data_IF_335399150143
#
_entry.id   IF_335399150143
#
_cell.length_a   1.000
_cell.length_b   1.000
_cell.length_c   1.000
_cell.angle_alpha   90.00
_cell.angle_beta   90.00
_cell.angle_gamma   90.00
#
_symmetry.space_group_name_H-M   'P 1'
#
loop_
_entity.id
_entity.type
_entity.pdbx_description
1 polymer ?
#
# COMPACT_ATOMS: atom_id res chain seq x y z
N UNK A 1 -7.39 30.35 10.98
CA UNK A 1 -8.42 28.40 10.76
C UNK A 1 -8.77 28.85 12.54
N UNK A 2 -10.09 28.72 12.26
CA UNK A 2 -11.14 29.20 13.92
C UNK A 2 -11.09 28.31 14.41
N UNK A 3 -10.64 28.16 16.08
CA UNK A 3 -10.10 27.15 17.15
C UNK A 3 -11.46 26.53 17.55
N UNK A 4 -12.58 26.80 17.02
CA UNK A 4 -13.96 26.39 17.44
C UNK A 4 -14.11 24.77 16.79
N UNK A 5 -13.51 24.98 15.18
CA UNK A 5 -13.70 24.05 14.35
C UNK A 5 -12.64 22.94 14.28
N UNK A 6 -11.39 23.00 14.92
CA UNK A 6 -10.50 22.08 15.17
C UNK A 6 -10.84 21.35 16.34
N UNK A 7 -11.48 22.04 17.54
CA UNK A 7 -12.30 21.15 18.58
C UNK A 7 -13.05 20.27 18.11
N UNK A 8 -14.25 20.47 17.27
CA UNK A 8 -15.30 19.78 17.11
C UNK A 8 -15.03 19.01 16.07
N UNK A 9 -13.86 19.07 15.45
CA UNK A 9 -12.87 18.01 15.00
C UNK A 9 -12.30 16.92 15.70
N UNK A 10 -11.62 17.08 16.36
CA UNK A 10 -10.82 16.81 17.75
C UNK A 10 -11.75 15.80 18.18
N UNK A 11 -13.08 16.51 18.71
CA UNK A 11 -14.46 15.76 19.71
C UNK A 11 -14.89 14.21 18.32
N UNK A 12 -14.89 14.17 17.34
CA UNK A 12 -15.42 13.98 16.46
C UNK A 12 -14.49 12.25 16.34
N UNK A 13 -13.24 13.05 16.11
CA UNK A 13 -12.19 11.96 16.27
C UNK A 13 -11.56 11.21 17.28
N UNK A 14 -12.40 11.55 18.36
CA UNK A 14 -12.09 10.63 19.75
C UNK A 14 -13.23 9.86 19.58
N UNK A 15 -14.26 9.94 19.56
CA UNK A 15 -15.98 9.28 19.12
C UNK A 15 -15.26 8.77 18.56
N UNK A 16 -14.76 8.64 17.10
CA UNK A 16 -15.01 7.58 16.19
C UNK A 16 -14.16 6.38 16.44
N UNK A 17 -12.94 6.78 17.36
CA UNK A 17 -11.87 5.99 17.66
C UNK A 17 -12.72 4.69 18.87
N UNK A 18 -13.39 5.40 19.77
CA UNK A 18 -13.70 4.91 20.95
C UNK A 18 -15.14 3.86 20.84
N UNK A 19 -15.52 4.15 19.36
CA UNK A 19 -16.84 3.39 18.84
C UNK A 19 -15.95 2.16 18.15
N UNK A 20 -15.13 2.04 18.00
CA UNK A 20 -14.60 1.18 17.18
C UNK A 20 -13.84 -0.06 17.87
N UNK A 21 -14.02 0.05 19.00
CA UNK A 21 -13.01 -0.48 19.92
C UNK A 21 -13.96 -1.77 21.01
N UNK A 22 -15.84 -1.60 20.29
CA UNK A 22 -16.91 -2.64 20.99
C UNK A 22 -17.27 -3.15 19.65
N UNK A 23 -16.95 -4.89 20.32
CA UNK A 23 -17.24 -5.73 18.80
C UNK A 23 -18.39 -5.90 18.85
N UNK A 24 -19.95 -5.38 19.48
CA UNK A 24 -21.03 -5.86 19.40
C UNK A 24 -21.95 -5.06 18.51
N UNK A 25 -20.84 -4.10 18.19
CA UNK A 25 -21.75 -2.56 17.44
C UNK A 25 -21.59 -2.77 15.81
N UNK A 26 -20.60 -3.57 15.44
CA UNK A 26 -19.75 -2.98 14.08
C UNK A 26 -20.66 -3.39 12.76
N UNK A 27 -21.67 -4.20 12.61
CA UNK A 27 -22.90 -4.97 11.82
C UNK A 27 -24.30 -3.94 11.21
N UNK A 28 -24.73 -3.21 12.83
CA UNK A 28 -25.56 -2.20 12.15
C UNK A 28 -25.26 -0.48 12.33
N UNK A 29 -24.05 -0.55 12.96
CA UNK A 29 -23.12 0.82 12.76
C UNK A 29 -22.54 0.82 11.28
N UNK A 30 -22.56 0.03 10.28
CA UNK A 30 -21.68 0.18 8.95
C UNK A 30 -22.78 0.67 8.09
N UNK A 31 -24.09 0.30 8.74
CA UNK A 31 -25.32 0.27 7.65
C UNK A 31 -25.61 1.91 8.15
N UNK A 32 -25.52 1.92 9.38
CA UNK A 32 -25.86 3.20 9.74
C UNK A 32 -24.87 5.03 9.40
N UNK A 33 -23.72 4.39 9.21
CA UNK A 33 -22.86 5.26 8.94
C UNK A 33 -22.97 5.42 7.28
N UNK A 34 -23.70 5.02 6.33
CA UNK A 34 -24.48 5.07 5.21
C UNK A 34 -25.47 6.37 5.32
N UNK A 35 -26.31 6.20 6.19
CA UNK A 35 -27.16 7.33 6.92
C UNK A 35 -26.99 8.88 7.15
N UNK A 36 -25.90 8.75 8.34
CA UNK A 36 -25.92 9.45 9.21
C UNK A 36 -25.01 10.91 8.71
N UNK A 37 -23.63 10.36 7.83
CA UNK A 37 -22.98 11.21 7.41
C UNK A 37 -23.40 11.58 6.03
N UNK A 38 -24.17 12.69 5.92
CA UNK A 38 -24.15 13.49 4.81
C UNK A 38 -23.31 14.54 4.28
N UNK A 39 -22.06 13.83 4.40
CA UNK A 39 -20.97 14.35 3.54
C UNK A 39 -20.60 13.77 2.52
N UNK A 40 -20.72 14.63 1.54
CA UNK A 40 -20.20 14.25 0.10
C UNK A 40 -19.63 13.00 -0.49
N UNK A 41 -19.72 12.00 -0.91
CA UNK A 41 -18.64 10.80 -1.51
C UNK A 41 -17.31 11.46 -1.29
N UNK A 42 -16.62 11.24 -0.06
CA UNK A 42 -15.07 11.29 -0.19
C UNK A 42 -14.73 10.08 -1.19
N UNK A 43 -14.95 9.35 -2.24
CA UNK A 43 -14.68 8.42 -2.40
C UNK A 43 -13.65 7.76 -2.02
N UNK A 44 -13.80 6.62 -1.35
CA UNK A 44 -13.04 5.48 -0.97
C UNK A 44 -11.74 5.27 -2.15
N UNK A 45 -10.58 5.85 -1.92
CA UNK A 45 -9.68 6.45 -3.44
C UNK A 45 -9.48 5.30 -3.95
N UNK A 46 -10.08 4.89 -4.85
CA UNK A 46 -9.70 4.16 -6.09
C UNK A 46 -8.07 3.69 -6.30
N UNK A 47 -7.42 2.94 -5.37
CA UNK A 47 -5.71 3.00 -5.67
C UNK A 47 -5.86 2.25 -7.20
N UNK A 48 -5.16 3.24 -7.79
CA UNK A 48 -4.89 3.31 -9.51
C UNK A 48 -3.92 2.75 -9.55
N UNK A 49 -2.90 1.96 -10.75
CA UNK A 49 -1.36 1.77 -10.84
C UNK A 49 -0.27 3.09 -10.80
N UNK A 50 -1.00 4.30 -11.53
CA UNK A 50 0.33 5.95 -11.08
C UNK A 50 -0.40 5.95 -9.79
N UNK A 51 -1.34 5.27 -8.69
CA UNK A 51 -1.29 6.20 -7.43
C UNK A 51 -0.41 5.42 -6.96
N UNK A 52 -0.48 4.39 -6.63
CA UNK A 52 0.51 2.94 -6.37
C UNK A 52 2.03 3.52 -6.23
N UNK A 53 2.26 3.40 -7.45
CA UNK A 53 3.56 3.66 -8.37
C UNK A 53 4.22 4.89 -7.49
N UNK A 54 3.21 6.06 -7.06
CA UNK A 54 3.36 7.48 -6.81
C UNK A 54 4.02 7.09 -5.54
N UNK A 55 2.92 6.55 -4.53
CA UNK A 55 2.87 5.98 -3.22
C UNK A 55 4.48 5.47 -2.81
N UNK A 56 4.54 4.34 -3.61
CA UNK A 56 5.85 3.41 -3.42
C UNK A 56 6.89 4.14 -4.01
N UNK A 57 7.47 4.94 -4.63
CA UNK A 57 8.24 5.70 -5.08
C UNK A 57 8.70 7.09 -4.08
N UNK A 58 7.48 7.67 -3.28
CA UNK A 58 7.81 8.50 -2.16
C UNK A 58 8.62 7.48 -1.46
N UNK A 59 8.18 6.42 -0.68
CA UNK A 59 8.73 5.43 -0.19
C UNK A 59 10.15 5.48 -0.26
N UNK A 60 10.37 4.77 -1.58
CA UNK A 60 11.43 4.25 -1.96
C UNK A 60 12.65 5.68 -1.97
N UNK A 61 12.14 6.43 -2.09
CA UNK A 61 13.11 7.81 -2.07
C UNK A 61 13.79 8.09 -0.58
N UNK A 62 12.61 7.86 0.24
CA UNK A 62 12.51 7.95 1.56
C UNK A 62 13.71 6.81 2.37
N UNK A 63 13.68 5.44 1.95
CA UNK A 63 14.39 4.33 2.43
C UNK A 63 15.96 4.91 1.71
N UNK A 64 16.07 5.30 0.92
CA UNK A 64 17.47 5.71 0.08
C UNK A 64 18.05 6.89 1.49
N UNK A 65 17.60 7.82 1.63
CA UNK A 65 17.87 8.71 2.73
C UNK A 65 18.08 8.05 3.90
N UNK A 66 18.16 6.47 4.26
CA UNK A 66 18.92 5.98 5.63
C UNK A 66 20.59 5.48 4.81
N UNK A 67 20.96 5.48 6.33
CA UNK A 67 22.73 4.91 5.89
C UNK A 67 22.91 3.34 6.38
N UNK A 68 21.67 2.92 5.63
CA UNK A 68 22.03 1.35 5.61
C UNK A 68 22.52 0.64 3.72
N UNK A 69 23.17 2.01 3.40
CA UNK A 69 23.66 1.38 2.07
C UNK A 69 23.00 0.15 1.25
N UNK A 70 21.92 -0.31 1.33
CA UNK A 70 21.52 -1.34 0.54
C UNK A 70 19.98 -1.25 0.90
N UNK A 71 19.53 -2.04 -0.52
CA UNK A 71 18.55 -2.62 -1.16
C UNK A 71 17.45 -3.30 0.08
N UNK A 72 16.21 -2.83 0.27
CA UNK A 72 15.56 -3.40 1.07
C UNK A 72 15.55 -5.15 0.70
N UNK A 73 15.01 -6.25 1.08
CA UNK A 73 14.92 -7.72 0.55
C UNK A 73 13.69 -7.80 0.77
N UNK A 74 12.68 -7.57 2.03
CA UNK A 74 11.41 -7.71 2.72
C UNK A 74 10.82 -6.41 2.99
N UNK A 75 9.71 -6.09 2.51
CA UNK A 75 8.60 -5.63 2.97
C UNK A 75 7.74 -5.65 3.67
N UNK A 76 6.86 -5.41 4.79
CA UNK A 76 5.65 -5.46 5.33
C UNK A 76 4.47 -3.93 5.02
N UNK A 77 3.19 -4.18 4.44
CA UNK A 77 2.19 -3.09 4.56
C UNK A 77 1.21 -3.64 5.47
N UNK A 78 0.63 -2.24 6.45
CA UNK A 78 0.27 -2.92 7.57
C UNK A 78 -1.40 -2.26 6.57
N UNK A 79 -2.17 -2.89 6.70
CA UNK A 79 -3.65 -2.40 5.86
C UNK A 79 -4.04 -2.31 4.66
N UNK A 80 -3.22 -2.82 3.73
CA UNK A 80 -3.46 -2.46 2.45
C UNK A 80 -4.72 -2.37 1.53
N UNK A 81 -5.47 -2.66 2.19
CA UNK A 81 -6.91 -2.84 1.82
C UNK A 81 -7.06 -2.75 0.21
N UNK A 82 -7.20 -1.27 -0.24
CA UNK A 82 -7.43 -1.51 -1.69
C UNK A 82 -6.10 -1.01 -2.24
N UNK A 83 -5.01 -1.12 -1.80
CA UNK A 83 -3.78 -0.61 -2.20
C UNK A 83 -2.39 -1.61 -2.26
N UNK A 84 -3.39 -2.76 -2.24
CA UNK A 84 -2.05 -4.06 -2.71
C UNK A 84 -1.27 -3.15 -3.86
N UNK A 85 -1.68 -2.60 -4.62
CA UNK A 85 -0.26 -1.78 -5.70
C UNK A 85 0.73 -1.67 -5.44
N UNK A 86 0.33 -1.05 -4.82
CA UNK A 86 2.18 -0.08 -3.58
C UNK A 86 3.00 -1.59 -3.33
N UNK A 87 2.31 -2.44 -2.75
CA UNK A 87 2.86 -3.96 -2.47
C UNK A 87 3.13 -4.13 -3.90
N UNK A 88 2.93 -4.25 -4.99
CA UNK A 88 3.31 -4.96 -6.61
C UNK A 88 3.84 -3.88 -6.79
N UNK A 89 4.05 -2.68 -6.92
CA UNK A 89 5.24 -1.85 -7.21
C UNK A 89 6.59 -1.66 -6.17
N UNK A 90 6.64 -1.99 -5.47
CA UNK A 90 7.62 -2.69 -4.38
C UNK A 90 8.64 -4.11 -4.64
N UNK A 91 7.74 -4.92 -5.88
CA UNK A 91 7.85 -6.11 -5.85
C UNK A 91 8.74 -5.91 -7.41
N UNK A 92 7.96 -4.83 -8.14
CA UNK A 92 8.43 -4.54 -9.53
C UNK A 92 9.93 -3.37 -9.53
N UNK A 93 9.94 -3.38 -8.32
CA UNK A 93 10.88 -1.98 -8.05
C UNK A 93 12.25 -3.16 -7.55
N UNK A 94 12.09 -4.33 -6.92
CA UNK A 94 13.45 -5.45 -6.83
C UNK A 94 13.57 -6.12 -5.64
N UNK A 95 12.24 -5.94 -4.61
CA UNK A 95 12.04 -6.20 -3.58
C UNK A 95 11.82 -7.56 -3.49
N UNK A 96 12.48 -8.74 -2.93
CA UNK A 96 12.28 -10.07 -2.95
C UNK A 96 10.28 -10.87 -2.30
N UNK A 97 10.02 -10.18 -1.20
CA UNK A 97 9.08 -10.05 -0.44
C UNK A 97 8.36 -9.03 0.01
N UNK A 98 7.11 -9.38 -0.31
CA UNK A 98 6.05 -8.34 0.37
C UNK A 98 5.24 -9.01 1.05
N UNK A 99 4.72 -8.43 1.91
CA UNK A 99 4.12 -8.95 3.28
C UNK A 99 2.88 -7.77 3.50
N UNK A 100 1.61 -8.55 2.97
CA UNK A 100 0.11 -7.63 2.85
C UNK A 100 -0.03 -8.08 4.21
N UNK A 101 -0.78 -7.27 5.11
CA UNK A 101 -0.90 -7.54 6.64
C UNK A 101 -2.66 -7.13 6.49
N UNK A 102 -3.80 -7.83 6.24
CA UNK A 102 -4.88 -6.64 6.56
C UNK A 102 -5.82 -7.24 7.67
N UNK A 103 -6.55 -6.50 8.32
CA UNK A 103 -7.49 -7.25 9.52
C UNK A 103 -8.65 -8.13 9.00
N UNK A 104 -9.61 -7.19 7.46
CA UNK A 104 -10.15 -8.25 7.04
C UNK A 104 -9.77 -8.30 5.47
N UNK A 105 -10.66 -8.93 5.25
CA UNK A 105 -9.80 -10.02 3.69
C UNK A 105 -10.92 -8.79 2.37
N UNK A 106 -10.43 -7.78 1.59
CA UNK A 106 -10.93 -7.01 0.91
C UNK A 106 -10.06 -6.98 -0.73
N UNK A 107 -9.30 -8.00 -1.20
CA UNK A 107 -8.66 -8.13 -2.11
C UNK A 107 -9.53 -8.29 -3.30
N UNK A 108 -9.62 -7.32 -4.43
CA UNK A 108 -10.45 -7.50 -5.74
C UNK A 108 -8.43 -8.13 -6.26
N UNK A 109 -8.90 -9.57 -7.00
CA UNK A 109 -7.74 -10.00 -7.85
C UNK A 109 -7.73 -10.10 -8.88
N UNK A 110 -8.57 -9.19 -9.64
CA UNK A 110 -8.56 -9.07 -11.31
C UNK A 110 -8.04 -7.55 -11.43
N UNK A 111 -9.18 -6.78 -10.72
CA UNK A 111 -8.33 -5.18 -10.38
C UNK A 111 -6.67 -5.29 -10.31
N UNK A 112 -6.24 -5.83 -9.20
CA UNK A 112 -4.70 -6.13 -8.87
C UNK A 112 -3.86 -6.38 -9.68
N UNK A 113 -5.15 -7.80 -10.65
CA UNK A 113 -3.86 -7.84 -12.37
C UNK A 113 -3.31 -6.80 -12.98
N UNK A 114 -4.77 -6.01 -12.92
CA UNK A 114 -5.09 -5.24 -13.95
C UNK A 114 -4.17 -3.59 -13.21
N UNK A 115 -4.21 -3.83 -12.14
CA UNK A 115 -2.62 -2.62 -12.08
C UNK A 115 -1.36 -3.02 -12.01
N UNK A 116 -1.37 -4.39 -11.63
CA UNK A 116 0.12 -4.94 -11.86
C UNK A 116 0.68 -5.16 -13.35
N UNK A 117 -0.37 -4.86 -14.54
CA UNK A 117 -0.15 -5.12 -15.87
C UNK A 117 0.47 -3.62 -16.24
N UNK A 118 -0.83 -2.08 -15.61
CA UNK A 118 -0.14 -0.82 -15.88
C UNK A 118 1.30 -0.57 -15.21
N UNK A 119 1.53 -0.90 -14.12
CA UNK A 119 2.76 -0.80 -13.13
C UNK A 119 4.03 -1.12 -14.12
N UNK A 120 3.93 -2.28 -14.64
CA UNK A 120 4.58 -3.05 -15.35
C UNK A 120 5.02 -2.28 -16.44
N UNK A 121 4.00 -1.46 -16.76
CA UNK A 121 4.53 -0.24 -18.19
C UNK A 121 5.22 1.10 -17.57
N UNK A 122 4.63 1.42 -16.39
CA UNK A 122 5.07 2.70 -15.65
C UNK A 122 6.38 2.56 -15.27
N UNK A 123 7.39 1.18 -15.03
CA UNK A 123 8.61 0.95 -14.65
C UNK A 123 9.47 0.51 -15.97
N UNK A 124 8.78 0.17 -17.10
CA UNK A 124 9.12 0.03 -18.15
C UNK A 124 9.59 1.35 -18.96
N UNK A 125 8.80 2.10 -18.56
CA UNK A 125 9.15 3.26 -19.83
C UNK A 125 10.14 4.86 -18.54
N UNK A 126 9.87 4.11 -17.50
CA UNK A 126 10.30 4.69 -16.50
C UNK A 126 9.83 6.38 -16.17
N UNK A 127 8.48 5.93 -15.78
CA UNK A 127 7.44 7.26 -15.84
C UNK A 127 7.84 8.26 -14.58
N UNK A 128 7.99 9.28 -14.78
CA UNK A 128 7.90 10.67 -13.71
C UNK A 128 6.76 9.98 -12.92
N UNK A 129 7.44 10.62 -11.39
CA UNK A 129 6.51 10.28 -10.30
C UNK A 129 5.42 11.14 -10.74
N UNK A 130 4.19 10.80 -10.52
CA UNK A 130 2.98 11.55 -10.14
C UNK A 130 3.35 12.52 -9.43
N UNK A 131 2.90 13.72 -9.69
CA UNK A 131 3.28 15.25 -8.81
C UNK A 131 1.83 15.77 -7.93
N UNK A 132 1.91 16.77 -7.57
CA UNK A 132 0.76 17.48 -6.36
C UNK A 132 -0.58 17.92 -7.54
N UNK A 133 0.22 17.90 -8.69
CA UNK A 133 -1.23 18.44 -9.93
C UNK A 133 -1.80 17.13 -10.01
N UNK A 134 -1.62 15.84 -9.83
CA UNK A 134 -2.39 14.98 -9.98
C UNK A 134 -2.80 14.56 -8.84
N UNK A 135 -1.86 13.97 -7.68
CA UNK A 135 -2.22 13.74 -6.65
C UNK A 135 -2.28 14.84 -5.46
N UNK A 136 -3.05 15.63 -5.25
CA UNK A 136 -2.75 17.03 -4.69
C UNK A 136 -2.60 16.69 -3.14
N UNK A 137 -3.23 15.28 -2.31
CA UNK A 137 -3.39 14.77 -1.14
C UNK A 137 -2.05 13.72 -0.89
N UNK A 138 -1.14 13.52 -1.78
CA UNK A 138 0.09 13.03 -1.67
C UNK A 138 0.57 12.94 -1.20
N UNK A 139 1.19 13.09 0.55
CA UNK A 139 2.92 13.74 0.63
C UNK A 139 3.97 12.52 0.80
N UNK A 140 4.90 12.77 1.25
CA UNK A 140 5.41 14.22 1.42
C UNK A 140 5.68 14.90 0.14
N UNK A 141 6.33 15.71 -0.36
CA UNK A 141 5.90 16.49 -1.78
C UNK A 141 7.72 16.29 -2.05
N UNK A 142 8.19 16.17 -3.07
CA UNK A 142 9.66 15.50 -3.57
C UNK A 142 10.31 16.55 -4.00
N UNK A 143 11.93 16.75 -3.92
CA UNK A 143 13.06 17.30 -4.20
C UNK A 143 12.95 17.41 -6.18
N UNK A 144 12.74 15.88 -6.63
CA UNK A 144 12.31 15.71 -7.98
C UNK A 144 11.13 14.59 -8.20
N UNK A 145 10.62 15.17 -9.33
CA UNK A 145 9.86 13.71 -9.96
C UNK A 145 9.89 12.87 -10.83
N UNK A 146 11.45 12.81 -11.12
CA UNK A 146 11.79 12.21 -12.29
C UNK A 146 11.74 10.47 -11.75
N UNK A 147 12.33 9.79 -12.39
CA UNK A 147 12.25 8.53 -12.47
C UNK A 147 13.48 8.36 -11.31
N UNK A 148 13.80 8.06 -10.48
CA UNK A 148 14.96 7.68 -9.39
C UNK A 148 15.95 6.56 -10.04
N UNK A 149 16.85 7.04 -11.33
CA UNK A 149 17.85 5.91 -11.93
C UNK A 149 18.71 5.77 -10.75
N UNK A 150 19.34 6.73 -10.28
CA UNK A 150 20.11 6.57 -9.06
C UNK A 150 19.70 5.41 -8.44
N UNK A 151 18.59 4.91 -7.94
CA UNK A 151 18.23 3.70 -6.84
C UNK A 151 17.54 2.69 -7.62
N UNK A 152 16.82 2.99 -8.88
CA UNK A 152 16.61 1.99 -9.13
C UNK A 152 17.28 1.95 -10.62
N UNK A 153 18.93 1.37 -11.15
CA UNK A 153 19.40 1.51 -12.15
C UNK A 153 18.91 0.35 -13.16
N UNK A 154 19.38 0.59 -14.36
CA UNK A 154 18.91 -0.33 -15.58
C UNK A 154 19.31 -2.15 -15.22
N UNK A 155 20.27 -2.40 -15.17
CA UNK A 155 20.54 -3.95 -14.30
C UNK A 155 19.92 -4.38 -13.34
N UNK A 156 19.20 -3.67 -12.18
CA UNK A 156 18.49 -4.16 -11.43
C UNK A 156 16.42 -3.99 -11.83
N UNK A 157 16.96 -2.83 -12.74
CA UNK A 157 15.67 -2.88 -13.26
C UNK A 157 15.06 -4.18 -14.42
N UNK A 158 16.59 -4.36 -14.78
CA UNK A 158 16.41 -5.56 -16.27
C UNK A 158 16.17 -7.60 -15.70
N UNK A 159 16.24 -7.53 -13.82
CA UNK A 159 16.10 -8.56 -13.50
C UNK A 159 14.89 -8.56 -12.40
N UNK A 160 14.01 -7.11 -12.64
CA UNK A 160 12.95 -7.27 -11.57
C UNK A 160 12.17 -7.26 -12.44
N UNK A 161 11.97 -6.66 -14.31
CA UNK A 161 10.84 -6.81 -15.03
C UNK A 161 11.22 -8.01 -15.79
N UNK A 162 11.57 -8.94 -15.20
CA UNK A 162 11.73 -10.38 -16.32
C UNK A 162 10.47 -11.19 -16.47
N UNK A 163 9.86 -11.34 -17.40
CA UNK A 163 9.09 -12.06 -17.90
C UNK A 163 8.24 -12.82 -16.64
N UNK A 164 9.34 -13.92 -16.72
CA UNK A 164 9.66 -14.97 -15.87
C UNK A 164 8.93 -14.34 -13.78
N UNK A 165 9.42 -13.42 -13.54
CA UNK A 165 9.09 -12.69 -12.41
C UNK A 165 7.84 -12.21 -12.43
N UNK A 166 7.38 -11.31 -13.41
CA UNK A 166 6.37 -10.80 -13.54
C UNK A 166 5.23 -12.23 -13.10
N UNK A 167 5.25 -12.86 -14.14
CA UNK A 167 4.25 -13.72 -14.44
C UNK A 167 4.54 -14.68 -12.77
N UNK A 168 4.93 -14.77 -12.20
CA UNK A 168 5.20 -15.56 -10.62
C UNK A 168 4.43 -14.18 -9.74
N UNK A 169 4.64 -13.22 -9.65
CA UNK A 169 4.03 -12.10 -8.90
C UNK A 169 2.62 -11.93 -9.50
N UNK A 170 1.83 -12.43 -11.33
CA UNK A 170 1.08 -12.56 -11.20
C UNK A 170 0.41 -13.74 -10.60
N UNK A 171 0.94 -15.27 -10.57
CA UNK A 171 0.52 -16.20 -9.91
C UNK A 171 0.13 -16.14 -8.73
N UNK A 172 0.81 -15.54 -7.69
CA UNK A 172 1.02 -14.68 -6.38
C UNK A 172 -0.61 -14.15 -5.83
N UNK A 173 -0.53 -13.11 -7.15
CA UNK A 173 -2.06 -12.57 -6.67
C UNK A 173 -3.27 -13.71 -7.02
N UNK A 174 -2.97 -14.45 -7.95
CA UNK A 174 -4.17 -15.28 -7.92
C UNK A 174 -4.64 -16.18 -6.69
N UNK A 175 -3.25 -16.81 -5.91
CA UNK A 175 -3.21 -17.71 -5.18
C UNK A 175 -3.41 -17.09 -3.79
N UNK A 176 -3.52 -15.65 -3.36
CA UNK A 176 -3.87 -15.01 -2.57
C UNK A 176 -4.84 -15.44 -1.70
N UNK A 177 -6.24 -16.00 -2.21
CA UNK A 177 -7.32 -16.42 -1.27
C UNK A 177 -6.90 -17.93 -0.73
N UNK A 178 -5.96 -18.32 -0.79
CA UNK A 178 -4.97 -19.79 -0.60
C UNK A 178 -3.86 -20.23 -0.04
N UNK A 179 -3.87 -21.11 1.27
CA UNK A 179 -2.29 -20.82 1.74
C UNK A 179 -1.39 -21.18 0.86
N UNK A 180 -1.34 -21.53 -0.21
CA UNK A 180 -0.43 -22.22 -1.09
C UNK A 180 0.57 -20.98 -1.70
N UNK A 181 1.80 -21.63 -1.76
CA UNK A 181 3.02 -21.49 -1.96
C UNK A 181 3.23 -19.99 -3.13
N UNK A 182 2.79 -19.30 -1.97
CA UNK A 182 3.37 -17.48 -2.34
C UNK A 182 3.71 -17.40 -1.11
N UNK A 183 5.68 -16.86 -1.92
CA UNK A 183 6.75 -16.83 -1.38
C UNK A 183 7.26 -15.23 -2.20
N UNK A 184 6.34 -14.64 -3.06
CA UNK A 184 7.21 -13.02 -3.38
C UNK A 184 5.95 -12.08 -2.83
N UNK A 185 4.69 -12.25 -2.79
CA UNK A 185 3.39 -11.71 -1.76
C UNK A 185 2.48 -12.80 -1.23
N UNK A 186 2.80 -12.53 -0.33
CA UNK A 186 2.43 -13.14 1.23
C UNK A 186 1.20 -12.45 1.85
N UNK A 187 0.01 -12.62 1.64
CA UNK A 187 -0.97 -12.26 2.07
C UNK A 187 -1.82 -12.69 3.27
N UNK A 188 -1.69 -11.44 4.57
CA UNK A 188 -2.17 -12.40 5.77
C UNK A 188 -3.38 -11.79 6.12
N UNK A 189 -4.45 -12.19 6.28
CA UNK A 189 -5.74 -12.18 6.59
C UNK A 189 -6.69 -12.85 7.53
N UNK A 190 -7.18 -12.78 8.67
CA UNK A 190 -7.18 -11.85 9.78
C UNK A 190 -5.63 -12.02 10.30
N UNK A 191 -4.74 -10.75 10.32
CA UNK A 191 -3.71 -10.45 10.57
C UNK A 191 -3.13 -10.91 12.31
N UNK A 192 -4.12 -10.77 12.99
CA UNK A 192 -4.64 -10.42 14.28
C UNK A 192 -4.33 -12.16 14.78
N UNK A 193 -3.82 -12.86 13.91
CA UNK A 193 -3.37 -14.30 14.52
C UNK A 193 -1.92 -14.42 14.53
N UNK A 194 -1.56 -15.64 14.44
CA UNK A 194 0.08 -15.95 14.11
C UNK A 194 0.90 -15.67 13.20
N UNK A 195 1.50 -14.90 13.70
CA UNK A 195 2.49 -13.76 11.79
C UNK A 195 3.22 -15.50 11.39
N UNK A 196 3.75 -15.50 10.29
CA UNK A 196 4.51 -16.71 9.71
C UNK A 196 5.99 -16.80 10.81
N UNK A 197 6.38 -17.88 10.97
CA UNK A 197 7.79 -17.74 12.26
C UNK A 197 8.51 -17.47 11.12
N UNK A 198 9.61 -16.35 11.79
CA UNK A 198 10.89 -15.66 10.86
C UNK A 198 10.47 -14.54 9.98
N UNK A 199 9.03 -14.15 9.82
CA UNK A 199 8.40 -13.10 9.57
C UNK A 199 9.22 -11.37 9.88
N UNK A 200 9.25 -11.38 11.27
CA UNK A 200 9.44 -10.38 11.37
C UNK A 200 10.79 -10.14 11.45
N UNK A 201 12.06 -11.39 11.59
CA UNK A 201 13.36 -11.33 11.55
C UNK A 201 14.23 -10.98 10.38
N UNK A 202 12.98 -11.20 9.18
CA UNK A 202 13.36 -11.35 8.11
C UNK A 202 12.81 -9.64 7.32
N UNK A 203 12.38 -8.70 7.84
CA UNK A 203 11.99 -7.44 7.01
C UNK A 203 12.70 -6.57 7.50
N UNK A 204 12.81 -5.97 6.11
CA UNK A 204 13.57 -4.90 6.05
C UNK A 204 13.18 -3.68 6.51
N UNK A 205 11.77 -3.75 6.01
CA UNK A 205 10.90 -2.14 6.35
C UNK A 205 9.38 -2.28 6.69
N UNK A 206 8.67 -1.58 7.39
CA UNK A 206 7.05 -2.10 7.13
C UNK A 206 6.79 -0.56 7.18
N UNK A 207 5.47 -0.65 6.16
CA UNK A 207 5.03 0.94 5.75
C UNK A 207 3.18 0.24 5.73
N UNK A 208 2.73 1.66 6.25
CA UNK A 208 1.16 1.87 5.72
C UNK A 208 1.13 3.11 5.50
N UNK A 209 -0.24 3.16 4.42
CA UNK A 209 -0.85 4.03 3.75
C UNK A 209 -1.77 4.18 4.11
N UNK A 210 -3.19 3.29 4.17
CA UNK A 210 -4.36 3.65 4.43
C UNK A 210 -5.04 3.58 5.55
N UNK A 211 -4.23 2.57 6.75
CA UNK A 211 -4.60 2.12 7.80
C UNK A 211 -4.59 2.78 9.17
N UNK A 212 -3.13 4.08 9.01
CA UNK A 212 -3.23 5.27 10.03
C UNK A 212 -3.08 6.32 9.04
N UNK A 213 -3.89 6.69 8.34
CA UNK A 213 -4.58 8.05 8.20
C UNK A 213 -5.73 8.61 9.28
N UNK A 214 -6.20 7.41 10.10
CA UNK A 214 -7.83 7.64 10.82
C UNK A 214 -7.11 7.88 12.19
N UNK A 215 -5.73 7.43 12.70
CA UNK A 215 -5.13 7.61 14.21
C UNK A 215 -5.71 9.00 14.47
#
# INVERSE_FOLDING_TARGET
MNTLKINIFLARKLLTGLLTYTPFLNHTLFRMRESLTGHSRRQVAIATAPYCYAVWMRHLLQWHTTDTGRFPEAVAEIGPGNSLGVGLAALLSGINRYYALDAVAQVDFQKNRDILDDLVKLFADKTRIPDHEEYPDLGPPLQSYAFPDHILPNDRLSVSLKAKRIERIRQNIGNMSSRENSDMLIYITPWSGALPPGMIESLDWVLSQFVMEHV
#
